data_IF_197603706541
#
_entry.id   IF_197603706541
#
_cell.length_a   1.000
_cell.length_b   1.000
_cell.length_c   1.000
_cell.angle_alpha   90.00
_cell.angle_beta   90.00
_cell.angle_gamma   90.00
#
_symmetry.space_group_name_H-M   'P 1'
#
loop_
_entity.id
_entity.type
_entity.pdbx_description
1 polymer ?
#
# COMPACT_ATOMS: atom_id res chain seq x y z
N UNK A 1 4.34 -6.54 -9.96
CA UNK A 1 4.11 -6.87 -8.74
C UNK A 1 4.98 -7.04 -8.02
N UNK A 2 5.34 -5.78 -7.16
CA UNK A 2 6.31 -6.16 -6.48
C UNK A 2 5.56 -6.85 -4.91
N UNK A 3 6.07 -6.84 -3.51
CA UNK A 3 5.66 -7.12 -2.47
C UNK A 3 6.34 -6.39 -1.32
N UNK A 4 5.47 -6.43 -0.50
CA UNK A 4 6.00 -5.24 0.97
C UNK A 4 5.55 -5.62 2.09
N UNK A 5 5.52 -4.69 3.46
CA UNK A 5 5.23 -4.42 4.45
C UNK A 5 4.42 -3.19 4.54
N UNK A 6 3.25 -3.24 4.99
CA UNK A 6 2.66 -1.83 5.55
C UNK A 6 3.10 -1.41 6.53
N UNK A 7 3.47 -0.44 6.48
CA UNK A 7 4.47 0.06 7.37
C UNK A 7 3.58 1.48 8.56
N UNK A 8 2.73 2.14 7.78
CA UNK A 8 2.01 2.38 9.11
C UNK A 8 0.33 2.79 7.52
N UNK A 9 -0.62 2.71 7.94
CA UNK A 9 -1.81 3.23 7.45
C UNK A 9 -3.11 4.07 8.16
N UNK A 10 -3.27 5.60 7.79
CA UNK A 10 -4.45 6.15 8.52
C UNK A 10 -5.69 5.89 8.10
N UNK A 11 -6.21 4.64 8.30
CA UNK A 11 -7.91 4.37 7.84
C UNK A 11 -8.90 5.69 7.81
N UNK A 12 -8.48 6.91 8.81
CA UNK A 12 -9.41 7.69 9.07
C UNK A 12 -9.31 9.03 7.41
N UNK A 13 -7.52 9.23 7.24
CA UNK A 13 -6.75 9.66 6.10
C UNK A 13 -7.53 9.03 4.90
N UNK A 14 -7.09 7.48 5.16
CA UNK A 14 -7.25 6.82 3.38
C UNK A 14 -5.85 6.54 3.12
N UNK A 15 -4.56 7.25 3.76
CA UNK A 15 -3.57 6.92 3.26
C UNK A 15 -2.24 6.46 4.42
N UNK A 16 -1.38 5.75 3.55
CA UNK A 16 -0.66 5.22 4.41
C UNK A 16 0.89 5.03 3.69
N UNK A 17 1.81 4.23 3.92
CA UNK A 17 3.16 3.87 3.49
C UNK A 17 3.35 2.21 3.39
N UNK A 18 3.84 1.25 2.46
CA UNK A 18 4.12 0.29 2.26
C UNK A 18 5.83 0.20 2.18
N UNK A 19 6.55 -0.27 3.07
CA UNK A 19 7.97 -0.48 2.79
C UNK A 19 8.11 -1.65 2.28
N UNK A 20 9.43 -1.60 1.19
CA UNK A 20 9.77 -3.31 0.58
C UNK A 20 11.21 -3.74 1.61
N UNK A 21 11.60 -4.96 1.48
CA UNK A 21 12.51 -5.42 2.19
C UNK A 21 14.06 -4.52 1.93
N UNK A 22 14.07 -3.80 0.56
CA UNK A 22 15.20 -2.62 -0.17
C UNK A 22 15.07 -1.51 0.80
N UNK A 23 14.11 -1.34 1.51
CA UNK A 23 13.93 -0.43 2.59
C UNK A 23 13.19 1.05 1.62
N UNK A 24 12.76 1.04 0.61
CA UNK A 24 11.99 1.57 -0.90
C UNK A 24 10.93 1.95 0.18
N UNK A 25 9.65 2.86 -0.20
CA UNK A 25 8.85 3.22 0.39
C UNK A 25 7.80 3.68 -0.64
N UNK A 26 6.68 3.38 -0.62
CA UNK A 26 5.52 3.40 -1.37
C UNK A 26 4.33 4.13 -1.10
N UNK A 27 4.00 5.20 -1.31
CA UNK A 27 2.69 5.78 -0.56
C UNK A 27 1.89 4.99 -1.10
N UNK A 28 0.41 4.57 -0.43
CA UNK A 28 -0.36 4.03 -0.62
C UNK A 28 -1.39 4.69 -0.38
N UNK A 29 -2.41 4.75 -1.21
CA UNK A 29 -3.88 5.37 -1.30
C UNK A 29 -5.12 4.24 -0.85
N UNK A 30 -5.77 4.70 0.13
CA UNK A 30 -7.17 3.57 -0.14
C UNK A 30 -8.23 3.35 -1.55
N UNK A 31 -7.90 4.11 -2.42
CA UNK A 31 -8.39 3.80 -3.96
C UNK A 31 -7.98 2.58 -4.48
N UNK A 32 -7.03 2.84 -4.51
CA UNK A 32 -5.17 1.40 -4.98
C UNK A 32 -5.96 -0.21 -4.37
N UNK A 33 -6.13 0.00 -3.02
CA UNK A 33 -6.45 -1.47 -2.56
C UNK A 33 -7.67 -2.42 -3.13
N UNK A 34 -7.73 -3.29 -3.21
CA UNK A 34 -8.05 -4.34 -4.36
C UNK A 34 -9.05 -5.21 -2.56
N UNK A 35 -10.31 -4.73 -2.23
CA UNK A 35 -11.00 -5.28 -1.11
C UNK A 35 -12.32 -4.75 -1.40
N UNK A 36 -13.25 -5.61 -1.03
CA UNK A 36 -14.69 -5.71 -0.80
C UNK A 36 -14.64 -5.07 0.77
N UNK A 37 -15.80 -3.68 0.33
CA UNK A 37 -15.86 -3.20 1.54
C UNK A 37 -14.98 -1.95 2.32
N UNK A 38 -14.67 -1.67 3.37
CA UNK A 38 -14.00 -0.80 3.87
C UNK A 38 -12.52 -0.94 3.63
N UNK A 39 -11.76 -0.25 2.69
CA UNK A 39 -10.39 -0.59 2.48
C UNK A 39 -9.39 0.29 3.04
N UNK A 40 -8.80 -0.34 3.91
CA UNK A 40 -8.05 -0.29 4.99
C UNK A 40 -6.94 -1.15 5.13
N UNK A 41 -5.72 -0.79 5.60
CA UNK A 41 -4.64 -1.93 5.91
C UNK A 41 -4.36 -1.43 6.87
N UNK A 42 -3.47 -2.74 7.50
CA UNK A 42 -3.12 -3.16 8.93
C UNK A 42 -1.87 -2.65 9.04
N UNK A 43 -0.77 -1.93 10.24
CA UNK A 43 0.53 -2.01 9.52
C UNK A 43 1.04 -3.79 10.42
N UNK A 44 2.06 -3.62 9.87
CA UNK A 44 2.38 -4.47 9.67
C UNK A 44 2.07 -6.21 8.37
N UNK A 45 1.32 -5.87 8.12
CA UNK A 45 0.27 -6.80 6.96
C UNK A 45 1.38 -6.83 5.90
N UNK A 46 1.61 -7.69 5.18
CA UNK A 46 2.07 -8.05 3.90
C UNK A 46 1.35 -8.04 2.84
N UNK A 47 1.30 -7.22 1.52
CA UNK A 47 1.26 -6.76 0.93
C UNK A 47 2.02 -6.74 -0.81
N UNK A 48 0.72 -7.40 -1.97
CA UNK A 48 1.57 -7.17 -3.28
C UNK A 48 0.85 -5.75 -3.80
N UNK A 49 1.38 -5.38 -5.20
CA UNK A 49 1.06 -3.87 -5.14
C UNK A 49 2.20 -3.81 -6.58
N UNK A 50 1.39 -3.02 -7.60
CA UNK A 50 2.05 -2.64 -8.77
C UNK A 50 2.89 -1.29 -8.47
N UNK A 51 3.92 -1.07 -8.56
CA UNK A 51 4.41 0.40 -8.96
C UNK A 51 4.15 0.99 -9.88
N UNK A 52 4.01 2.43 -9.90
CA UNK A 52 3.34 3.30 -10.81
C UNK A 52 4.30 4.78 -10.34
N UNK A 53 4.36 5.65 -11.67
CA UNK A 53 4.90 6.97 -10.91
C UNK A 53 3.99 7.42 -11.09
N UNK A 54 3.57 8.18 -9.84
CA UNK A 54 2.62 9.01 -9.95
C UNK A 54 2.67 10.89 -9.87
N UNK A 55 1.85 11.50 -9.48
CA UNK A 55 1.53 13.19 -9.54
C UNK A 55 2.55 13.54 -7.87
N UNK A 56 2.97 12.05 -7.10
CA UNK A 56 3.28 12.43 -5.68
C UNK A 56 4.50 11.61 -5.87
N UNK A 57 5.25 11.17 -6.93
CA UNK A 57 6.46 10.26 -6.60
C UNK A 57 5.82 8.73 -6.64
N UNK A 58 6.67 7.51 -6.62
CA UNK A 58 6.12 6.03 -6.45
C UNK A 58 5.28 5.98 -5.40
N UNK A 59 3.75 5.21 -6.03
CA UNK A 59 2.53 4.78 -5.62
C UNK A 59 2.63 3.45 -5.63
N UNK A 60 2.23 2.58 -4.68
CA UNK A 60 1.75 1.51 -4.74
C UNK A 60 0.29 1.01 -5.37
N UNK A 61 0.00 0.73 -6.46
CA UNK A 61 -1.66 0.41 -6.98
C UNK A 61 -2.05 -1.29 -7.14
N UNK A 62 -3.14 -1.05 -7.37
CA UNK A 62 -3.54 -2.80 -7.45
C UNK A 62 -3.29 -3.57 -5.80
N UNK A 63 -3.13 -2.85 -4.35
CA UNK A 63 -2.57 -3.61 -3.52
C UNK A 63 -3.13 -4.64 -3.05
N UNK A 64 -2.91 -5.74 -3.06
CA UNK A 64 -3.83 -6.85 -2.58
C UNK A 64 -3.06 -7.26 -1.25
N UNK A 65 -3.96 -7.96 0.10
CA UNK A 65 -3.75 -8.11 0.94
C UNK A 65 -3.48 -9.57 0.41
N UNK A 66 -1.97 -10.17 1.11
CA UNK A 66 -1.08 -11.29 1.30
C UNK A 66 -2.09 -11.99 2.52
N UNK A 67 -2.29 -13.31 2.46
CA UNK A 67 -2.89 -14.05 3.37
C UNK A 67 -1.89 -14.74 4.80
#
# INVERSE_FOLDING_TARGET
MAQGTVKWFNAEKGFGFISTEEGQEYFAHFSAIQTKGYKTLDEGQQVTFDIVDGHRGLQAVNITKLP
#
